data_IF_526630918995
#
_entry.id   IF_526630918995
#
_cell.length_a   1.000
_cell.length_b   1.000
_cell.length_c   1.000
_cell.angle_alpha   90.00
_cell.angle_beta   90.00
_cell.angle_gamma   90.00
#
_symmetry.space_group_name_H-M   'P 1'
#
loop_
_entity.id
_entity.type
_entity.pdbx_description
1 polymer ?
#
# COMPACT_ATOMS: atom_id res chain seq x y z
N UNK A 1 16.42 -10.01 21.96
CA UNK A 1 16.25 -9.11 20.26
C UNK A 1 17.52 -9.78 19.52
N UNK A 2 18.91 -9.84 19.70
CA UNK A 2 19.55 -10.49 18.03
C UNK A 2 19.44 -12.20 17.89
N UNK A 3 18.81 -12.55 18.99
CA UNK A 3 18.64 -14.05 18.73
C UNK A 3 17.34 -14.46 18.23
N UNK A 4 16.26 -13.17 18.22
CA UNK A 4 15.10 -13.27 17.83
C UNK A 4 14.97 -12.61 15.97
N UNK A 5 15.96 -12.04 15.70
CA UNK A 5 16.25 -11.22 14.50
C UNK A 5 17.02 -12.19 13.77
N UNK A 6 18.14 -13.00 14.44
CA UNK A 6 19.08 -14.01 13.40
C UNK A 6 18.11 -15.01 13.27
N UNK A 7 16.72 -15.53 14.42
CA UNK A 7 15.99 -16.55 13.76
C UNK A 7 15.21 -16.52 12.97
N UNK A 8 14.85 -14.57 12.78
CA UNK A 8 13.91 -14.45 11.13
C UNK A 8 14.73 -14.76 10.10
N UNK A 9 15.63 -14.38 10.01
CA UNK A 9 16.70 -14.05 8.94
C UNK A 9 17.17 -15.77 8.49
N UNK A 10 17.00 -16.96 8.85
CA UNK A 10 17.49 -18.35 8.63
C UNK A 10 16.35 -18.47 7.68
N UNK A 11 14.86 -17.42 8.14
CA UNK A 11 13.72 -17.73 6.91
C UNK A 11 14.23 -17.07 5.41
N UNK A 12 14.44 -16.20 5.41
CA UNK A 12 14.81 -15.13 4.28
C UNK A 12 15.69 -15.22 3.56
N UNK A 13 16.03 -15.22 2.19
CA UNK A 13 16.44 -15.33 1.04
C UNK A 13 17.10 -13.97 0.08
N UNK A 14 17.81 -13.48 0.86
CA UNK A 14 17.96 -11.99 0.82
C UNK A 14 19.31 -11.97 -0.68
N UNK A 15 19.13 -11.26 -1.23
CA UNK A 15 20.02 -10.46 -2.39
C UNK A 15 21.52 -10.19 -1.96
N UNK A 16 22.63 -11.26 -2.66
CA UNK A 16 23.93 -10.92 -2.69
C UNK A 16 24.39 -9.58 -2.42
N UNK A 17 25.66 -8.95 -1.70
CA UNK A 17 26.42 -7.93 -2.27
C UNK A 17 26.58 -7.25 -2.66
N UNK A 18 26.72 -8.00 -4.44
CA UNK A 18 27.18 -7.87 -5.24
C UNK A 18 26.88 -7.87 -7.00
N UNK A 19 25.82 -7.16 -7.49
CA UNK A 19 25.01 -7.31 -8.60
C UNK A 19 25.62 -6.71 -9.76
N UNK A 20 25.66 -7.37 -10.71
CA UNK A 20 25.53 -6.69 -12.31
C UNK A 20 24.25 -6.46 -13.31
N UNK A 21 24.48 -6.02 -14.28
CA UNK A 21 22.90 -5.86 -15.14
C UNK A 21 22.56 -7.34 -15.81
N UNK A 22 21.48 -7.37 -15.82
CA UNK A 22 20.28 -8.56 -16.49
C UNK A 22 20.11 -8.56 -17.31
N UNK A 23 19.90 -9.70 -18.30
CA UNK A 23 19.41 -9.48 -19.61
C UNK A 23 18.20 -8.75 -20.32
N UNK A 24 17.93 -8.78 -21.21
CA UNK A 24 16.65 -8.08 -21.96
C UNK A 24 15.71 -9.12 -21.69
N UNK A 25 16.47 -10.47 -21.62
CA UNK A 25 15.11 -11.78 -22.01
C UNK A 25 14.31 -11.63 -20.75
N UNK A 26 12.88 -11.44 -21.29
CA UNK A 26 11.86 -11.44 -20.29
C UNK A 26 11.31 -13.09 -19.99
N UNK A 27 10.63 -13.36 -18.82
CA UNK A 27 10.81 -14.82 -18.17
C UNK A 27 9.81 -15.05 -17.54
N UNK A 28 8.75 -13.97 -17.71
CA UNK A 28 7.29 -14.30 -17.02
C UNK A 28 6.80 -12.60 -16.93
N UNK A 29 5.12 -12.76 -16.80
CA UNK A 29 5.21 -11.60 -16.34
C UNK A 29 3.85 -11.80 -15.23
N UNK A 30 3.23 -10.97 -14.27
CA UNK A 30 2.02 -10.50 -13.71
C UNK A 30 0.91 -9.51 -14.34
N UNK A 31 0.24 -9.22 -13.67
CA UNK A 31 -0.77 -8.15 -13.67
C UNK A 31 -0.08 -7.19 -14.26
N UNK A 32 0.93 -6.34 -13.40
CA UNK A 32 1.58 -4.98 -13.50
C UNK A 32 3.02 -5.22 -13.59
N UNK A 33 3.54 -6.43 -12.98
CA UNK A 33 5.15 -6.34 -13.63
C UNK A 33 5.77 -7.19 -14.70
N UNK A 34 6.53 -7.06 -15.07
CA UNK A 34 6.92 -8.15 -16.23
C UNK A 34 8.34 -8.51 -15.30
N UNK A 35 8.88 -9.87 -15.56
CA UNK A 35 9.85 -10.05 -15.02
C UNK A 35 10.99 -10.93 -15.99
N UNK A 36 12.18 -10.47 -15.79
CA UNK A 36 13.54 -10.61 -16.73
C UNK A 36 14.43 -11.24 -15.73
N UNK A 37 15.57 -11.90 -16.76
CA UNK A 37 16.45 -12.81 -16.14
C UNK A 37 17.46 -11.86 -15.68
N UNK A 38 17.70 -11.82 -14.08
CA UNK A 38 18.90 -10.62 -14.22
C UNK A 38 20.21 -11.65 -13.52
N UNK A 39 21.43 -10.91 -13.67
CA UNK A 39 23.09 -11.62 -13.02
C UNK A 39 23.22 -11.25 -11.88
N UNK A 40 23.54 -11.80 -10.92
CA UNK A 40 24.81 -11.09 -9.83
C UNK A 40 26.04 -10.94 -10.46
N UNK A 41 27.38 -10.18 -10.57
CA UNK A 41 28.67 -10.50 -10.38
C UNK A 41 29.19 -11.63 -10.20
N UNK A 42 28.52 -12.26 -8.65
CA UNK A 42 29.14 -13.15 -8.38
C UNK A 42 27.88 -14.11 -7.69
N UNK A 43 27.12 -15.03 -7.99
CA UNK A 43 26.21 -16.10 -7.81
C UNK A 43 25.21 -16.56 -8.74
N UNK A 44 23.66 -16.60 -8.17
CA UNK A 44 22.82 -17.38 -9.01
C UNK A 44 22.14 -16.57 -9.75
N UNK A 45 21.37 -16.76 -10.64
CA UNK A 45 20.46 -15.67 -11.55
C UNK A 45 19.63 -14.87 -10.60
N UNK A 46 19.31 -14.21 -11.13
CA UNK A 46 18.57 -13.36 -10.41
C UNK A 46 16.89 -12.76 -10.97
N UNK A 47 16.22 -12.02 -10.58
CA UNK A 47 14.52 -11.85 -11.06
C UNK A 47 14.47 -10.43 -11.24
N UNK A 48 14.66 -9.89 -12.69
CA UNK A 48 14.78 -8.45 -11.84
C UNK A 48 12.57 -7.66 -12.69
N UNK A 49 12.26 -7.27 -11.67
CA UNK A 49 10.81 -6.96 -11.71
C UNK A 49 10.27 -5.53 -12.10
N UNK A 50 9.90 -5.72 -13.51
CA UNK A 50 9.79 -4.06 -13.92
C UNK A 50 8.54 -3.60 -13.94
N UNK A 51 7.84 -2.55 -13.80
CA UNK A 51 6.79 -2.08 -13.74
C UNK A 51 6.10 -2.06 -15.43
N UNK A 52 5.41 -2.54 -15.71
CA UNK A 52 4.99 -2.95 -17.14
C UNK A 52 4.57 -0.97 -17.71
N UNK A 53 4.57 -1.22 -18.85
CA UNK A 53 4.14 0.52 -19.45
C UNK A 53 2.72 0.60 -19.53
N UNK A 54 2.51 1.86 -18.86
CA UNK A 54 0.88 2.26 -18.28
C UNK A 54 0.30 2.29 -17.35
N UNK A 55 1.22 1.56 -16.75
CA UNK A 55 0.20 1.11 -15.67
C UNK A 55 0.55 2.28 -14.41
N UNK A 56 -0.22 2.47 -13.51
CA UNK A 56 -0.40 3.80 -12.80
C UNK A 56 -0.04 3.87 -11.43
N UNK A 57 0.92 2.48 -11.07
CA UNK A 57 1.32 2.60 -9.89
C UNK A 57 2.74 3.39 -9.79
N UNK A 58 3.28 4.32 -8.61
CA UNK A 58 4.84 4.55 -8.54
C UNK A 58 5.25 3.29 -8.64
N UNK A 59 6.78 3.66 -8.44
CA UNK A 59 7.56 2.88 -8.53
C UNK A 59 8.21 2.34 -6.51
N UNK A 60 6.86 3.65 -5.92
CA UNK A 60 7.29 2.91 -4.50
C UNK A 60 6.13 1.56 -4.33
N UNK A 61 4.94 1.03 -5.28
CA UNK A 61 5.10 -0.41 -4.99
C UNK A 61 5.74 -0.93 -4.73
N UNK A 62 7.07 -1.09 -5.14
CA UNK A 62 8.07 -2.50 -4.45
C UNK A 62 8.72 -2.26 -3.32
N UNK A 63 8.30 -0.52 -2.53
CA UNK A 63 8.35 -0.98 -1.32
C UNK A 63 7.87 -1.73 -0.06
N UNK A 64 6.09 -1.62 -1.09
CA UNK A 64 5.30 -2.53 -0.52
C UNK A 64 5.80 -3.98 -0.64
N UNK A 65 5.70 -4.27 -1.85
CA UNK A 65 6.44 -5.32 -1.85
C UNK A 65 7.81 -6.33 -0.68
N UNK A 66 8.83 -5.19 -0.65
CA UNK A 66 9.48 -5.42 0.62
C UNK A 66 9.29 -5.93 1.81
N UNK A 67 8.10 -4.33 1.95
CA UNK A 67 7.15 -4.50 3.63
C UNK A 67 6.90 -5.89 3.41
N UNK A 68 6.04 -6.46 2.63
CA UNK A 68 5.24 -7.71 2.63
C UNK A 68 5.93 -8.54 3.10
N UNK A 69 7.45 -9.25 2.35
CA UNK A 69 8.10 -10.15 2.20
C UNK A 69 8.21 -9.98 4.20
N UNK A 70 8.72 -9.11 4.45
CA UNK A 70 9.62 -8.90 5.66
C UNK A 70 8.72 -9.35 6.72
N UNK A 71 7.75 -8.52 6.41
CA UNK A 71 6.51 -9.07 7.74
C UNK A 71 6.16 -10.57 7.62
N UNK A 72 6.03 -10.94 6.39
CA UNK A 72 5.69 -12.72 6.50
C UNK A 72 6.59 -13.20 7.11
N UNK A 73 8.10 -12.93 7.65
CA UNK A 73 9.19 -13.59 8.03
C UNK A 73 8.46 -14.38 9.44
N UNK A 74 7.80 -13.35 10.04
CA UNK A 74 7.52 -13.41 11.34
C UNK A 74 5.90 -14.67 11.74
N UNK A 75 5.46 -14.61 10.60
CA UNK A 75 4.37 -16.16 10.17
C UNK A 75 4.95 -17.23 9.91
N UNK A 76 6.32 -16.88 9.11
CA UNK A 76 6.64 -18.08 8.63
C UNK A 76 7.77 -18.63 9.65
N UNK A 77 8.52 -18.13 10.74
CA UNK A 77 9.15 -18.32 11.79
C UNK A 77 7.92 -19.12 12.65
N UNK A 78 7.07 -18.60 13.52
CA UNK A 78 6.06 -19.21 14.04
C UNK A 78 5.34 -20.08 12.99
N UNK A 79 5.12 -20.60 12.00
CA UNK A 79 4.49 -21.27 11.65
C UNK A 79 5.75 -23.04 11.62
N UNK A 80 6.55 -22.26 11.57
CA UNK A 80 8.14 -24.11 11.75
C UNK A 80 8.03 -23.62 13.01
N UNK A 81 7.53 -23.35 14.24
CA UNK A 81 8.13 -23.61 15.83
C UNK A 81 6.62 -23.98 15.92
N UNK A 82 5.17 -24.00 15.08
CA UNK A 82 4.13 -24.89 15.43
C UNK A 82 4.49 -26.33 15.02
N UNK A 83 4.77 -26.34 13.79
CA UNK A 83 5.03 -27.57 12.79
C UNK A 83 6.05 -28.38 14.00
N UNK A 84 7.15 -27.97 14.32
CA UNK A 84 8.34 -28.61 14.73
C UNK A 84 8.00 -29.20 16.62
N UNK A 85 7.01 -28.43 17.28
CA UNK A 85 6.67 -28.81 18.89
C UNK A 85 5.28 -28.95 18.67
N UNK A 86 4.68 -28.86 17.72
CA UNK A 86 3.06 -29.22 17.83
C UNK A 86 2.63 -30.60 17.01
N UNK A 87 3.42 -30.89 15.98
CA UNK A 87 2.79 -31.50 14.93
C UNK A 87 4.12 -32.74 14.74
N UNK A 88 3.78 -33.99 14.15
CA UNK A 88 4.53 -35.39 13.81
C UNK A 88 5.39 -34.80 12.20
N UNK A 89 4.86 -33.66 11.94
CA UNK A 89 5.55 -33.29 10.69
C UNK A 89 7.28 -32.64 10.65
N UNK A 90 7.68 -32.73 12.52
CA UNK A 90 8.86 -32.23 12.23
C UNK A 90 10.29 -31.98 11.36
N UNK A 91 10.56 -31.36 10.65
CA UNK A 91 12.00 -32.02 9.93
C UNK A 91 11.25 -32.06 8.28
N UNK A 92 9.99 -32.00 8.25
CA UNK A 92 9.26 -32.27 6.74
C UNK A 92 9.06 -31.14 6.17
N UNK A 93 8.77 -30.06 6.64
CA UNK A 93 8.25 -28.09 6.57
C UNK A 93 9.47 -27.45 6.15
N UNK A 94 9.90 -26.70 5.39
CA UNK A 94 10.79 -25.99 5.23
C UNK A 94 10.47 -24.68 3.75
N UNK A 95 10.19 -23.82 4.87
CA UNK A 95 9.79 -22.41 4.10
C UNK A 95 10.71 -21.06 3.81
N UNK A 96 10.95 -20.62 2.83
CA UNK A 96 11.87 -19.82 3.14
C UNK A 96 11.32 -18.29 2.12
N UNK A 97 11.54 -17.17 2.45
CA UNK A 97 10.98 -16.13 1.92
C UNK A 97 12.24 -15.08 0.82
N UNK A 98 12.16 -15.07 -0.28
CA UNK A 98 12.77 -13.79 -0.56
C UNK A 98 12.15 -12.44 -0.38
N UNK A 99 13.32 -12.14 0.37
CA UNK A 99 12.95 -10.99 0.39
C UNK A 99 13.85 -9.88 -0.53
N UNK A 100 12.92 -9.14 -1.87
CA UNK A 100 13.64 -8.35 -2.63
C UNK A 100 14.34 -7.23 -1.65
N UNK A 101 14.79 -6.51 -3.31
CA UNK A 101 15.09 -4.79 -2.54
C UNK A 101 15.12 -4.37 -3.97
N UNK A 102 14.73 -3.09 -3.69
CA UNK A 102 14.80 -1.69 -4.63
C UNK A 102 15.98 -1.31 -5.29
N UNK A 103 16.48 -1.74 -6.52
CA UNK A 103 17.39 -1.14 -7.52
C UNK A 103 17.49 -0.05 -8.21
N UNK A 104 17.99 0.83 -8.32
CA UNK A 104 18.45 1.79 -9.84
C UNK A 104 18.75 0.68 -10.64
N UNK A 105 18.23 1.30 -12.15
CA UNK A 105 19.04 0.56 -12.95
C UNK A 105 20.25 1.60 -13.79
N UNK A 106 21.32 1.22 -13.92
CA UNK A 106 22.78 1.84 -14.29
C UNK A 106 23.15 1.99 -15.70
N UNK A 107 22.36 1.77 -16.44
CA UNK A 107 22.54 1.63 -17.75
C UNK A 107 21.52 0.48 -18.70
N UNK A 108 21.81 1.09 -20.19
CA UNK A 108 20.41 0.65 -21.06
C UNK A 108 19.49 1.84 -21.09
N UNK A 109 18.71 0.78 -22.23
CA UNK A 109 17.20 1.62 -22.17
C UNK A 109 16.24 2.45 -20.88
N UNK A 110 16.49 1.90 -20.37
CA UNK A 110 16.25 1.57 -18.56
C UNK A 110 16.66 2.48 -17.67
N UNK A 111 17.50 2.99 -17.74
CA UNK A 111 18.55 3.91 -17.03
C UNK A 111 18.06 4.82 -16.05
N UNK A 112 17.91 4.58 -14.90
CA UNK A 112 17.43 5.31 -13.63
C UNK A 112 15.98 4.97 -13.24
N UNK A 113 15.51 4.00 -13.95
CA UNK A 113 14.32 3.40 -13.19
C UNK A 113 14.64 2.28 -12.03
N UNK A 114 13.57 2.65 -11.52
CA UNK A 114 13.72 1.45 -9.96
C UNK A 114 13.31 0.00 -11.03
N UNK A 115 13.89 -0.88 -9.66
CA UNK A 115 13.60 -2.03 -10.26
C UNK A 115 13.38 -2.81 -9.12
N UNK A 116 12.57 -4.25 -8.99
CA UNK A 116 12.73 -5.00 -7.93
C UNK A 116 13.36 -6.17 -8.15
N UNK A 117 14.21 -6.20 -7.08
CA UNK A 117 15.17 -7.46 -7.85
C UNK A 117 15.34 -8.60 -6.44
N UNK A 118 15.47 -9.52 -7.10
CA UNK A 118 15.06 -10.56 -5.96
C UNK A 118 16.25 -11.87 -6.44
N UNK A 119 16.51 -13.06 -5.78
CA UNK A 119 16.90 -14.13 -5.53
C UNK A 119 16.35 -15.02 -7.16
N UNK A 120 16.82 -15.59 -8.24
CA UNK A 120 15.90 -16.55 -9.40
C UNK A 120 15.43 -17.99 -8.40
N UNK A 121 14.30 -17.99 -8.70
CA UNK A 121 13.41 -19.38 -8.23
C UNK A 121 12.93 -20.10 -9.11
N UNK A 122 13.22 -21.22 -9.82
CA UNK A 122 12.86 -22.19 -10.65
C UNK A 122 11.10 -22.82 -10.01
N UNK A 123 10.71 -23.02 -11.70
CA UNK A 123 9.34 -24.01 -11.49
C UNK A 123 8.72 -23.02 -11.02
N UNK A 124 8.20 -21.67 -10.94
CA UNK A 124 7.38 -20.73 -10.05
C UNK A 124 6.39 -21.46 -10.27
N UNK A 125 5.42 -21.30 -9.72
CA UNK A 125 4.00 -21.81 -9.79
C UNK A 125 3.28 -20.71 -8.03
N UNK A 126 1.66 -20.59 -8.73
CA UNK A 126 0.88 -20.15 -7.79
C UNK A 126 0.50 -20.94 -6.60
N UNK A 127 0.45 -21.02 -5.68
CA UNK A 127 -0.17 -22.19 -4.68
C UNK A 127 -1.33 -21.49 -4.47
N UNK A 128 -1.75 -20.59 -4.07
CA UNK A 128 -2.80 -20.22 -3.53
C UNK A 128 -3.19 -18.45 -3.87
N UNK A 129 -4.30 -17.68 -3.86
CA UNK A 129 -4.55 -15.97 -4.33
C UNK A 129 -5.06 -15.27 -2.92
N UNK A 130 -4.84 -14.17 -3.00
CA UNK A 130 -5.33 -13.40 -2.47
C UNK A 130 -7.19 -13.15 -2.51
N UNK A 131 -7.34 -14.00 -3.59
CA UNK A 131 -9.08 -13.78 -3.78
C UNK A 131 -9.42 -15.47 -3.24
N UNK A 132 -8.56 -16.21 -2.19
CA UNK A 132 -9.23 -17.13 -1.92
C UNK A 132 -9.01 -18.75 -2.70
N UNK A 133 -8.72 -18.21 -3.61
CA UNK A 133 -8.07 -19.73 -4.89
C UNK A 133 -6.85 -20.25 -4.38
N UNK A 134 -7.28 -21.61 -3.87
CA UNK A 134 -6.49 -22.70 -3.71
C UNK A 134 -5.79 -23.88 -4.38
N UNK A 135 -4.89 -23.87 -4.35
CA UNK A 135 -3.85 -25.27 -5.18
C UNK A 135 -4.13 -26.45 -4.32
N UNK A 136 -4.60 -27.46 -4.20
CA UNK A 136 -4.72 -28.18 -3.29
C UNK A 136 -3.46 -29.61 -3.36
N UNK A 137 -2.71 -28.96 -3.76
CA UNK A 137 -1.98 -29.77 -4.20
C UNK A 137 -0.32 -29.30 -3.41
N UNK A 138 -0.95 -27.96 -2.74
CA UNK A 138 -0.01 -27.32 -1.75
C UNK A 138 -0.01 -27.12 -0.54
N UNK A 139 -0.61 -28.09 0.16
CA UNK A 139 -1.44 -28.34 1.54
C UNK A 139 -0.90 -27.17 2.69
N UNK A 140 0.61 -27.27 2.57
CA UNK A 140 1.62 -26.41 3.25
C UNK A 140 1.49 -25.01 3.29
N UNK A 141 1.50 -24.39 2.14
CA UNK A 141 1.31 -23.03 1.50
C UNK A 141 -0.37 -22.66 2.17
N UNK A 142 -1.37 -23.47 2.02
CA UNK A 142 -2.96 -23.21 2.44
C UNK A 142 -3.04 -23.20 4.28
N UNK A 143 -1.83 -24.23 4.73
CA UNK A 143 -1.60 -23.82 6.68
C UNK A 143 -1.10 -22.83 6.66
N UNK A 144 -0.11 -22.15 6.38
CA UNK A 144 0.65 -21.33 6.22
C UNK A 144 -0.39 -20.25 6.57
N UNK A 145 -1.19 -20.30 5.50
CA UNK A 145 -1.89 -18.52 5.44
C UNK A 145 -2.88 -18.73 6.85
N UNK A 146 -3.59 -19.97 6.81
CA UNK A 146 -4.78 -20.19 8.26
C UNK A 146 -3.76 -20.05 9.39
N UNK A 147 -2.67 -20.21 9.85
CA UNK A 147 -1.86 -20.19 10.65
C UNK A 147 -1.35 -18.61 10.77
N UNK A 148 -1.30 -17.68 9.69
CA UNK A 148 -0.79 -16.15 10.00
C UNK A 148 -2.54 -15.31 10.68
N UNK A 149 -3.25 -15.78 10.19
CA UNK A 149 -4.87 -15.27 10.75
C UNK A 149 -5.19 -15.75 11.82
N UNK A 150 -4.47 -17.18 12.66
CA UNK A 150 -4.94 -17.50 13.49
C UNK A 150 -3.08 -17.05 14.83
N UNK A 151 -2.42 -16.48 14.12
CA UNK A 151 -1.03 -15.94 15.08
C UNK A 151 -1.50 -14.07 14.88
N UNK A 152 -1.84 -13.65 14.15
CA UNK A 152 -2.51 -12.25 14.04
C UNK A 152 -3.83 -12.32 15.17
N UNK A 153 -4.40 -13.02 15.88
CA UNK A 153 -5.95 -13.11 16.00
C UNK A 153 -6.98 -12.26 15.32
N UNK A 154 -6.70 -13.29 14.31
CA UNK A 154 -7.68 -12.74 12.94
C UNK A 154 -7.43 -11.06 12.73
N UNK A 155 -6.14 -10.48 12.67
CA UNK A 155 -6.37 -8.70 12.13
C UNK A 155 -5.60 -8.99 10.85
N UNK A 156 -4.74 -10.00 10.37
CA UNK A 156 -3.81 -10.20 9.41
C UNK A 156 -3.89 -11.36 8.72
N UNK A 157 -4.03 -11.77 7.38
CA UNK A 157 -3.72 -12.87 6.99
C UNK A 157 -2.70 -13.01 5.78
N UNK A 158 -1.50 -13.87 5.70
CA UNK A 158 -0.20 -13.75 4.66
C UNK A 158 -0.93 -15.26 3.45
N UNK A 159 -1.23 -14.55 2.11
CA UNK A 159 -1.83 -15.07 0.95
C UNK A 159 -1.09 -14.85 -0.30
N UNK A 160 -1.73 -14.76 -1.64
CA UNK A 160 -1.13 -15.06 -2.78
C UNK A 160 0.46 -15.65 -2.95
N UNK A 161 0.10 -17.12 -2.12
CA UNK A 161 1.35 -17.84 -1.54
C UNK A 161 2.30 -17.76 -3.02
N UNK A 162 3.41 -17.64 -3.41
CA UNK A 162 3.63 -18.11 -4.96
C UNK A 162 5.34 -18.10 -4.72
N UNK A 163 5.78 -19.00 -6.04
CA UNK A 163 7.14 -19.53 -5.35
C UNK A 163 7.34 -20.76 -6.22
N UNK A 164 8.80 -21.41 -5.66
CA UNK A 164 8.98 -22.59 -5.90
C UNK A 164 8.66 -23.55 -5.44
N UNK A 165 8.38 -24.74 -5.59
CA UNK A 165 8.99 -26.30 -4.38
C UNK A 165 10.15 -27.06 -4.92
N UNK A 166 10.89 -27.19 -4.19
CA UNK A 166 12.29 -28.09 -4.85
C UNK A 166 11.90 -28.79 -3.66
N UNK A 167 11.88 -30.69 -3.45
CA UNK A 167 11.70 -31.46 -2.28
C UNK A 167 10.98 -30.88 -1.87
N UNK A 168 10.96 -30.81 -0.58
CA UNK A 168 9.84 -30.57 1.18
C UNK A 168 10.19 -28.76 1.01
N UNK A 169 11.13 -28.30 0.41
CA UNK A 169 11.14 -26.82 0.56
C UNK A 169 11.11 -25.74 -0.33
N UNK A 170 9.69 -24.79 0.30
CA UNK A 170 8.90 -24.09 -0.52
C UNK A 170 9.46 -22.83 -0.45
N UNK A 171 10.08 -21.95 -1.73
CA UNK A 171 10.65 -20.43 -1.78
C UNK A 171 9.80 -19.69 -2.04
N UNK A 172 9.16 -18.75 -1.44
CA UNK A 172 8.09 -18.15 -1.84
C UNK A 172 8.84 -16.65 -2.50
N UNK A 173 7.62 -16.01 -2.83
CA UNK A 173 8.09 -14.57 -3.73
C UNK A 173 7.11 -14.11 -3.72
N UNK A 174 7.09 -12.40 -3.97
CA UNK A 174 5.58 -12.02 -4.33
C UNK A 174 4.36 -12.44 -3.05
N UNK A 175 4.86 -11.73 -1.53
CA UNK A 175 3.61 -12.57 -0.61
C UNK A 175 3.27 -10.96 -0.68
N UNK A 176 1.51 -11.51 0.13
CA UNK A 176 0.13 -10.45 -0.11
C UNK A 176 0.43 -10.58 1.36
N UNK A 177 0.43 -9.58 2.00
CA UNK A 177 -0.52 -9.69 3.62
C UNK A 177 -1.84 -8.84 3.27
N UNK A 178 -2.87 -9.58 3.70
CA UNK A 178 -4.52 -8.95 3.88
C UNK A 178 -4.49 -8.44 5.14
N UNK A 179 -4.64 -7.30 5.92
CA UNK A 179 -5.19 -6.86 6.83
C UNK A 179 -6.34 -5.72 7.16
N UNK A 180 -6.85 -5.95 8.31
CA UNK A 180 -8.34 -5.34 8.01
C UNK A 180 -8.01 -3.71 8.45
N UNK A 181 -6.94 -3.01 8.17
CA UNK A 181 -6.79 -1.45 8.16
C UNK A 181 -6.14 -1.64 6.94
N UNK A 182 -6.09 -2.25 6.38
CA UNK A 182 -5.40 -2.25 4.61
C UNK A 182 -4.03 -1.63 4.53
N UNK A 183 -3.21 -2.14 5.52
CA UNK A 183 -1.82 -1.00 5.51
C UNK A 183 -0.75 -2.08 4.64
N UNK A 184 -1.08 -2.91 3.50
CA UNK A 184 -0.05 -3.49 3.08
C UNK A 184 -0.42 -3.71 1.43
N UNK A 185 -0.70 -2.44 1.33
CA UNK A 185 -0.52 -2.07 -0.12
C UNK A 185 -2.15 -2.42 -0.68
N UNK A 186 -1.41 -2.05 -2.37
CA UNK A 186 -2.68 -2.43 -3.67
C UNK A 186 -3.65 -3.70 -3.49
N UNK A 187 -2.70 -5.05 -3.15
CA UNK A 187 -3.21 -6.17 -3.02
C UNK A 187 -3.59 -6.58 -1.61
N UNK A 188 -3.62 -6.15 -0.56
CA UNK A 188 -4.26 -6.07 0.55
C UNK A 188 -5.53 -5.45 0.67
N UNK A 189 -6.92 -6.85 0.18
CA UNK A 189 -7.91 -6.70 0.17
C UNK A 189 -8.70 -6.45 1.09
N UNK A 190 -8.38 -6.53 2.53
CA UNK A 190 -9.07 -6.10 3.73
C UNK A 190 -9.47 -6.98 4.51
N UNK A 191 -10.31 -6.61 5.39
CA UNK A 191 -11.96 -7.59 5.61
C UNK A 191 -12.22 -8.63 5.09
N UNK A 192 -12.97 -7.69 3.54
CA UNK A 192 -13.54 -8.62 2.13
C UNK A 192 -12.12 -9.72 1.95
N UNK A 193 -11.66 -9.59 1.49
CA UNK A 193 -10.17 -10.44 1.30
C UNK A 193 -10.24 -11.27 2.23
N UNK A 194 -9.93 -10.99 3.59
CA UNK A 194 -9.98 -12.32 4.75
C UNK A 194 -10.81 -13.11 4.93
N UNK A 195 -11.83 -12.42 4.77
CA UNK A 195 -13.36 -13.26 5.10
C UNK A 195 -13.61 -13.99 3.94
N UNK A 196 -13.34 -13.54 2.66
CA UNK A 196 -13.24 -14.70 1.37
C UNK A 196 -12.39 -15.39 1.54
N UNK A 197 -11.19 -15.04 2.08
CA UNK A 197 -10.28 -16.28 1.71
C UNK A 197 -10.64 -17.60 2.82
N UNK A 198 -10.86 -16.82 4.23
CA UNK A 198 -11.06 -17.73 5.03
C UNK A 198 -12.37 -18.84 5.03
N UNK A 199 -13.57 -18.24 3.95
CA UNK A 199 -14.59 -19.14 3.30
C UNK A 199 -14.31 -20.53 2.59
N UNK A 200 -13.46 -19.85 1.53
CA UNK A 200 -13.10 -20.82 0.69
C UNK A 200 -11.87 -21.86 1.48
N UNK A 201 -11.06 -21.25 2.21
CA UNK A 201 -10.30 -22.45 3.02
C UNK A 201 -10.72 -23.61 3.47
N UNK A 202 -10.20 -24.48 3.06
CA UNK A 202 -10.43 -25.86 3.87
C UNK A 202 -9.21 -26.82 4.59
N UNK A 203 -9.08 -26.77 5.98
CA UNK A 203 -8.35 -27.15 6.82
C UNK A 203 -7.73 -28.49 6.29
N UNK A 204 -6.46 -28.81 6.09
CA UNK A 204 -5.64 -29.97 6.01
C UNK A 204 -5.01 -30.19 7.02
N UNK A 205 -4.32 -31.18 7.01
CA UNK A 205 -3.44 -32.36 7.97
C UNK A 205 -2.01 -31.16 8.50
N UNK A 206 -2.34 -30.20 8.16
CA UNK A 206 -1.05 -28.80 8.62
C UNK A 206 -1.89 -28.19 9.69
N UNK A 207 -2.99 -28.03 9.84
CA UNK A 207 -4.40 -27.06 10.27
C UNK A 207 -3.98 -27.83 11.71
N UNK A 208 -4.11 -27.05 12.48
CA UNK A 208 -5.02 -27.03 13.74
C UNK A 208 -5.97 -27.14 14.29
N UNK A 209 -6.91 -27.89 14.82
CA UNK A 209 -8.54 -27.23 14.39
C UNK A 209 -8.83 -26.38 15.76
N UNK A 210 -7.67 -25.78 16.50
CA UNK A 210 -7.43 -24.96 17.68
C UNK A 210 -7.31 -23.49 17.11
N UNK A 211 -6.94 -23.17 15.98
CA UNK A 211 -6.96 -22.75 14.78
C UNK A 211 -8.13 -21.52 14.96
N UNK A 212 -7.85 -20.09 15.33
CA UNK A 212 -8.47 -18.93 14.55
C UNK A 212 -9.54 -19.55 13.61
N UNK A 213 -10.73 -19.57 13.01
CA UNK A 213 -11.47 -19.60 11.98
C UNK A 213 -12.61 -17.82 12.09
N UNK A 214 -13.16 -17.73 10.80
CA UNK A 214 -14.22 -16.89 10.73
C UNK A 214 -15.43 -17.58 10.49
N UNK A 215 -16.03 -17.29 11.62
CA UNK A 215 -17.19 -17.87 12.03
C UNK A 215 -18.05 -17.35 10.99
N UNK A 216 -19.34 -17.81 9.98
CA UNK A 216 -19.88 -17.23 9.33
C UNK A 216 -19.42 -16.65 8.16
N UNK A 217 -17.88 -16.93 7.56
CA UNK A 217 -17.32 -16.44 6.72
C UNK A 217 -18.15 -16.46 5.53
N UNK A 218 -18.45 -15.37 4.14
CA UNK A 218 -19.26 -15.41 3.29
C UNK A 218 -17.96 -15.06 2.07
N UNK A 219 -18.33 -15.71 0.99
CA UNK A 219 -18.33 -15.71 -0.39
C UNK A 219 -18.80 -14.62 -0.99
N UNK A 220 -17.23 -13.34 -1.02
CA UNK A 220 -17.82 -11.84 -1.31
C UNK A 220 -16.76 -12.01 -2.95
N UNK A 221 -16.09 -12.26 -2.50
CA UNK A 221 -14.86 -12.51 -4.27
C UNK A 221 -15.32 -13.77 -4.93
N UNK A 222 -15.13 -14.03 -6.18
CA UNK A 222 -14.49 -15.30 -6.72
C UNK A 222 -13.75 -15.57 -6.89
N UNK A 223 -12.71 -16.52 -6.08
CA UNK A 223 -11.73 -17.15 -6.16
C UNK A 223 -11.28 -17.34 -7.77
N UNK A 224 -9.74 -16.66 -7.88
CA UNK A 224 -9.43 -16.48 -9.48
C UNK A 224 -7.66 -16.78 -8.84
N UNK A 225 -6.87 -17.39 -9.88
CA UNK A 225 -5.10 -18.01 -9.95
C UNK A 225 -4.70 -16.68 -10.42
N UNK A 226 -5.41 -15.68 -11.28
CA UNK A 226 -5.54 -14.58 -12.19
C UNK A 226 -3.78 -13.54 -11.06
N UNK A 227 -3.02 -13.36 -11.83
CA UNK A 227 -1.89 -12.66 -11.22
C UNK A 227 -2.25 -11.89 -9.86
N UNK A 228 -1.45 -11.63 -9.13
CA UNK A 228 -2.04 -10.79 -8.11
C UNK A 228 -3.32 -9.88 -8.17
N UNK A 229 -4.44 -10.61 -7.91
CA UNK A 229 -5.85 -9.55 -8.15
C UNK A 229 -5.67 -8.70 -7.10
N UNK A 230 -5.05 -7.34 -7.77
CA UNK A 230 -5.73 -6.40 -7.00
C UNK A 230 -7.16 -6.37 -7.04
N UNK A 231 -7.84 -5.59 -6.77
CA UNK A 231 -9.87 -5.52 -7.29
C UNK A 231 -9.41 -4.43 -8.44
N UNK A 232 -9.25 -5.10 -9.37
CA UNK A 232 -10.55 -4.75 -10.35
C UNK A 232 -11.88 -5.24 -10.33
N UNK A 233 -12.42 -4.70 -9.90
CA UNK A 233 -14.27 -5.39 -9.78
C UNK A 233 -14.29 -6.53 -9.95
N UNK A 234 -14.56 -7.13 -8.73
CA UNK A 234 -15.58 -8.09 -8.28
C UNK A 234 -15.99 -7.76 -6.65
N UNK A 235 -17.28 -6.95 -6.79
CA UNK A 235 -18.01 -7.05 -5.45
C UNK A 235 -17.23 -6.80 -4.39
N UNK A 236 -16.39 -5.76 -4.13
CA UNK A 236 -16.55 -5.27 -2.38
C UNK A 236 -17.18 -4.02 -2.71
N UNK A 237 -17.85 -3.48 -1.29
CA UNK A 237 -18.65 -2.17 -1.62
C UNK A 237 -17.34 -1.00 -1.69
N UNK A 238 -17.86 -0.06 -2.94
CA UNK A 238 -16.84 0.57 -3.44
C UNK A 238 -16.20 1.69 -3.21
N UNK A 239 -15.37 1.48 -2.11
CA UNK A 239 -14.40 2.56 -1.44
C UNK A 239 -13.03 2.29 -2.18
N UNK A 240 -12.69 1.41 -2.46
CA UNK A 240 -11.27 1.12 -2.56
C UNK A 240 -10.36 1.43 -4.48
N UNK A 241 -11.45 1.02 -5.33
CA UNK A 241 -11.16 1.10 -6.65
C UNK A 241 -10.79 2.29 -7.56
N UNK A 242 -10.75 3.32 -6.76
CA UNK A 242 -10.40 4.52 -7.09
C UNK A 242 -8.93 5.31 -6.54
N UNK A 243 -8.06 5.31 -5.57
CA UNK A 243 -6.75 5.46 -5.03
C UNK A 243 -6.12 6.02 -6.32
N UNK A 244 -5.78 7.17 -6.59
CA UNK A 244 -4.83 7.59 -7.49
C UNK A 244 -3.84 8.44 -6.82
N UNK A 245 -2.39 8.98 -7.32
CA UNK A 245 -1.54 9.54 -6.77
C UNK A 245 -1.57 10.85 -7.85
N UNK A 246 -2.01 11.96 -7.46
CA UNK A 246 -2.36 13.25 -8.75
C UNK A 246 -1.42 14.76 -7.89
N UNK A 247 -0.94 15.47 -8.75
CA UNK A 247 -0.45 16.55 -7.81
C UNK A 247 -1.69 17.75 -7.47
N UNK A 248 -1.59 18.50 -6.05
CA UNK A 248 -2.53 18.83 -5.45
C UNK A 248 -2.90 20.22 -6.81
N UNK A 249 -1.85 20.71 -7.35
CA UNK A 249 -2.36 21.69 -8.28
C UNK A 249 -3.11 21.38 -9.37
N UNK A 250 -3.28 20.14 -9.73
CA UNK A 250 -3.74 19.18 -10.92
C UNK A 250 -5.30 18.97 -10.51
N UNK A 251 -5.76 19.35 -9.52
CA UNK A 251 -7.00 18.87 -8.39
C UNK A 251 -7.80 20.51 -8.10
N UNK A 252 -8.72 20.81 -8.76
CA UNK A 252 -9.99 22.09 -8.91
C UNK A 252 -10.58 21.92 -7.80
N UNK A 253 -10.86 22.92 -6.92
CA UNK A 253 -11.70 23.31 -5.96
C UNK A 253 -13.05 22.88 -6.95
N UNK A 254 -14.53 21.86 -5.53
CA UNK A 254 -15.44 22.19 -5.82
C UNK A 254 -16.20 23.65 -5.54
N UNK A 255 -15.74 24.39 -4.51
CA UNK A 255 -16.26 25.56 -3.88
C UNK A 255 -15.26 26.42 -4.19
N UNK A 256 -15.53 27.67 -4.43
CA UNK A 256 -15.07 28.93 -4.37
C UNK A 256 -14.33 29.51 -3.06
N UNK A 257 -14.76 28.68 -1.88
CA UNK A 257 -14.33 29.54 -0.04
C UNK A 257 -15.02 28.08 0.28
N UNK A 258 -13.62 27.90 1.62
CA UNK A 258 -13.83 27.16 2.75
C UNK A 258 -13.80 28.25 4.24
N UNK A 259 -14.45 27.34 5.20
CA UNK A 259 -13.82 27.62 6.48
C UNK A 259 -12.20 27.74 7.18
N UNK A 260 -11.47 28.78 7.71
CA UNK A 260 -9.81 28.62 8.22
C UNK A 260 -10.03 27.30 8.71
N UNK A 261 -11.09 26.92 9.75
CA UNK A 261 -10.78 25.76 10.75
C UNK A 261 -11.65 24.38 10.44
N UNK A 262 -10.72 23.71 10.26
CA UNK A 262 -11.40 22.23 10.50
C UNK A 262 -12.59 21.96 11.92
N UNK A 263 -13.34 21.05 11.30
CA UNK A 263 -14.02 20.84 12.79
C UNK A 263 -13.29 20.36 14.11
N UNK A 264 -12.23 20.37 14.00
CA UNK A 264 -11.57 19.41 15.25
C UNK A 264 -11.34 20.62 15.83
N UNK A 265 -11.19 22.33 15.51
CA UNK A 265 -10.45 23.80 15.35
C UNK A 265 -9.03 24.05 15.02
N UNK A 266 -8.53 23.18 14.72
CA UNK A 266 -7.55 23.83 13.94
C UNK A 266 -7.21 24.39 12.65
N UNK A 267 -6.58 24.70 12.66
CA UNK A 267 -6.80 25.92 10.99
C UNK A 267 -5.78 25.33 9.94
N UNK A 268 -6.03 25.36 9.09
CA UNK A 268 -5.51 24.84 7.63
C UNK A 268 -3.80 25.33 7.90
N UNK A 269 -3.38 26.92 8.40
CA UNK A 269 -1.88 26.97 8.52
C UNK A 269 -1.16 25.96 9.73
N UNK A 270 -2.13 25.33 10.98
CA UNK A 270 -1.46 24.51 12.15
C UNK A 270 -1.22 23.42 11.04
N UNK A 271 -2.42 23.16 10.14
CA UNK A 271 -2.35 22.07 9.72
C UNK A 271 -1.35 21.60 9.28
N UNK A 272 -0.77 22.37 8.00
CA UNK A 272 -0.12 22.55 7.30
C UNK A 272 1.48 22.68 7.59
N UNK A 273 1.51 23.33 8.75
CA UNK A 273 2.80 23.51 9.67
C UNK A 273 3.40 22.48 10.36
N UNK A 274 2.20 21.43 10.87
CA UNK A 274 2.89 20.24 11.60
C UNK A 274 3.30 19.30 10.04
N UNK A 275 2.78 19.33 9.39
CA UNK A 275 3.27 18.16 8.17
C UNK A 275 4.07 18.82 7.71
N UNK A 276 4.73 19.27 7.20
CA UNK A 276 6.02 20.45 7.15
C UNK A 276 7.13 20.12 7.82
N UNK A 277 6.80 20.37 9.39
CA UNK A 277 7.66 19.69 10.63
C UNK A 277 8.10 18.52 10.52
N UNK A 278 6.85 17.43 9.91
CA UNK A 278 6.79 16.15 10.31
C UNK A 278 6.28 15.88 11.41
N UNK A 279 5.54 16.42 12.40
CA UNK A 279 4.59 16.10 13.52
C UNK A 279 3.57 15.53 13.15
N UNK A 280 3.15 15.26 12.15
CA UNK A 280 1.92 14.96 11.82
C UNK A 280 2.05 13.92 9.77
N UNK A 281 2.16 13.06 9.85
CA UNK A 281 2.36 12.50 8.91
C UNK A 281 1.13 12.69 7.10
N UNK A 282 1.58 12.40 6.11
CA UNK A 282 0.08 12.62 4.99
C UNK A 282 -0.83 11.97 5.35
N UNK A 283 -0.52 10.67 5.36
CA UNK A 283 -0.95 9.53 5.60
C UNK A 283 -2.02 9.45 7.01
N UNK A 284 -2.07 10.58 7.82
CA UNK A 284 -2.75 10.76 8.82
C UNK A 284 -3.66 11.82 8.65
N UNK A 285 -3.70 12.69 7.56
CA UNK A 285 -5.31 13.24 6.92
C UNK A 285 -5.96 12.54 6.25
N UNK A 286 -6.97 12.86 6.42
CA UNK A 286 -7.99 11.90 6.05
C UNK A 286 -7.99 11.69 4.16
N UNK A 287 -8.43 10.86 3.75
CA UNK A 287 -8.62 10.55 2.25
C UNK A 287 -9.07 12.13 1.45
N UNK A 288 -8.58 12.45 0.45
CA UNK A 288 -9.52 13.47 -0.28
C UNK A 288 -10.21 12.65 -1.17
N UNK A 289 -11.26 13.00 -1.69
CA UNK A 289 -12.28 12.68 -2.58
C UNK A 289 -12.40 13.54 -3.36
N UNK A 290 -12.27 12.58 -4.66
CA UNK A 290 -12.23 13.48 -5.90
C UNK A 290 -13.01 12.75 -6.72
N UNK A 291 -13.50 13.77 -8.23
CA UNK A 291 -14.60 13.21 -9.02
C UNK A 291 -13.82 13.93 -10.19
N UNK A 292 -13.81 12.64 -11.28
CA UNK A 292 -13.42 12.94 -12.69
C UNK A 292 -14.75 13.48 -13.42
N UNK A 293 -14.89 14.29 -14.29
CA UNK A 293 -15.99 15.22 -15.06
C UNK A 293 -15.98 14.28 -16.51
N UNK A 294 -16.60 14.56 -17.20
CA UNK A 294 -17.01 13.84 -18.54
C UNK A 294 -15.29 13.62 -19.42
N UNK A 295 -15.34 15.48 -19.38
CA UNK A 295 -14.00 16.11 -19.64
C UNK A 295 -12.59 15.91 -19.30
N UNK A 296 -12.51 15.18 -18.44
CA UNK A 296 -11.76 14.20 -17.44
C UNK A 296 -11.10 15.32 -16.81
N UNK A 297 -11.78 16.41 -16.36
CA UNK A 297 -11.91 17.35 -15.41
C UNK A 297 -11.40 17.15 -13.97
N UNK A 298 -10.46 17.13 -12.51
CA UNK A 298 -10.55 16.71 -11.70
C UNK A 298 -10.99 17.78 -10.41
N UNK A 299 -11.65 17.23 -9.27
CA UNK A 299 -12.58 17.94 -8.33
C UNK A 299 -12.63 17.63 -7.70
N UNK A 300 -11.99 18.17 -6.28
CA UNK A 300 -12.16 18.09 -4.62
C UNK A 300 -13.73 17.71 -4.26
N UNK A 301 -14.02 16.93 -3.30
CA UNK A 301 -15.04 16.78 -2.32
C UNK A 301 -14.47 17.59 -1.47
N UNK A 302 -13.35 17.41 -0.61
CA UNK A 302 -12.80 17.85 0.46
C UNK A 302 -11.76 18.99 0.25
N UNK A 303 -12.35 19.81 0.15
CA UNK A 303 -11.66 21.53 -0.78
C UNK A 303 -10.67 21.35 0.83
N UNK A 304 -10.93 21.75 1.89
CA UNK A 304 -10.10 22.37 3.06
C UNK A 304 -8.88 21.83 3.32
N UNK A 305 -8.83 19.94 3.04
CA UNK A 305 -7.63 19.10 3.18
C UNK A 305 -6.57 19.49 1.45
N UNK A 306 -7.75 19.66 0.14
CA UNK A 306 -6.64 20.40 -0.82
C UNK A 306 -6.29 21.60 -0.73
N UNK A 307 -6.40 22.64 0.31
CA UNK A 307 -5.75 23.72 0.25
C UNK A 307 -5.19 23.33 0.78
N UNK A 308 -4.60 22.44 2.21
CA UNK A 308 -3.98 22.37 3.13
C UNK A 308 -2.16 21.89 2.36
N UNK A 309 -3.21 20.99 1.39
CA UNK A 309 -2.07 20.35 0.09
C UNK A 309 -1.42 20.98 -1.13
N UNK A 310 -2.39 22.35 -1.48
CA UNK A 310 -1.51 22.86 -2.31
C UNK A 310 -1.21 23.87 -1.78
N UNK A 311 -1.01 24.25 -0.57
CA UNK A 311 -0.05 25.12 0.49
C UNK A 311 1.07 24.22 0.55
N UNK A 312 1.30 22.99 0.62
CA UNK A 312 2.59 22.14 0.86
C UNK A 312 3.12 22.24 0.07
N UNK A 313 2.29 21.85 -1.59
CA UNK A 313 2.87 21.95 -2.88
C UNK A 313 3.93 22.88 -3.06
N UNK A 314 2.87 24.17 -2.84
CA UNK A 314 3.46 25.99 -2.97
C UNK A 314 4.87 25.66 -2.58
N UNK A 315 4.91 25.29 -1.27
CA UNK A 315 6.27 25.63 -0.32
C UNK A 315 7.27 23.82 -0.66
N UNK A 316 6.95 23.38 -1.83
CA UNK A 316 7.89 22.35 -1.67
C UNK A 316 7.86 21.04 -0.69
N UNK A 317 7.01 20.87 -0.45
CA UNK A 317 6.73 19.74 1.19
C UNK A 317 6.02 18.89 0.13
N UNK A 318 5.42 19.04 -0.32
CA UNK A 318 4.90 17.47 -1.21
C UNK A 318 4.78 17.88 -2.79
N UNK A 319 5.35 16.96 -3.47
CA UNK A 319 5.08 16.75 -4.58
C UNK A 319 3.73 15.97 -5.56
N UNK A 320 3.00 14.93 -4.84
CA UNK A 320 2.05 14.35 -5.30
C UNK A 320 1.14 14.10 -3.61
N UNK A 321 -0.31 13.66 -4.02
CA UNK A 321 -1.15 13.55 -2.69
C UNK A 321 -1.73 11.90 -3.58
N UNK A 322 -1.86 11.14 -2.41
CA UNK A 322 -2.75 10.14 -2.44
C UNK A 322 -4.21 10.62 -2.32
N UNK A 323 -5.41 9.76 -3.59
CA UNK A 323 -6.39 10.99 -3.32
C UNK A 323 -7.52 9.83 -3.78
N UNK A 324 -9.20 9.45 -3.32
CA UNK A 324 -9.59 8.46 -3.70
C UNK A 324 -10.46 9.13 -4.46
N UNK A 325 -10.69 8.62 -5.67
CA UNK A 325 -11.89 8.71 -7.12
C UNK A 325 -12.90 8.34 -6.52
N UNK A 326 -14.01 9.43 -7.23
CA UNK A 326 -15.45 9.00 -6.59
C UNK A 326 -15.81 8.73 -7.83
N UNK A 327 -16.74 7.99 -8.18
CA UNK A 327 -17.78 8.49 -9.56
C UNK A 327 -18.87 9.46 -9.03
N UNK A 328 -19.24 10.40 -9.61
CA UNK A 328 -19.99 10.96 -9.75
C UNK A 328 -21.41 10.53 -9.00
N UNK A 329 -21.78 9.40 -9.89
CA UNK A 329 -23.19 8.88 -9.11
C UNK A 329 -23.02 8.03 -8.14
N UNK A 330 -22.25 7.95 -7.09
CA UNK A 330 -22.30 7.69 -5.73
C UNK A 330 -21.81 8.71 -4.86
N UNK A 331 -21.87 10.17 -5.14
CA UNK A 331 -21.97 11.67 -4.94
C UNK A 331 -22.41 12.87 -5.22
N UNK A 332 -24.01 12.02 -6.05
CA UNK A 332 -24.42 13.51 -6.56
C UNK A 332 -25.26 14.32 -5.92
N UNK A 333 -25.15 14.21 -4.30
CA UNK A 333 -26.18 14.82 -3.75
C UNK A 333 -24.98 15.92 -3.38
N UNK A 334 -23.39 15.64 -2.71
CA UNK A 334 -22.55 16.47 -2.30
C UNK A 334 -21.87 16.92 -3.63
N UNK A 335 -21.92 16.32 -4.47
CA UNK A 335 -21.59 16.76 -5.87
C UNK A 335 -22.36 18.24 -6.32
N UNK A 336 -23.75 18.03 -6.36
CA UNK A 336 -24.67 19.06 -6.60
C UNK A 336 -24.55 20.41 -5.37
N UNK A 337 -24.26 19.83 -4.09
CA UNK A 337 -24.16 20.87 -3.04
C UNK A 337 -22.60 21.64 -3.03
N UNK A 338 -21.42 21.22 -3.72
CA UNK A 338 -20.81 21.36 -3.51
C UNK A 338 -19.82 22.17 -4.73
N UNK A 339 -20.36 21.83 -5.85
CA UNK A 339 -19.23 22.39 -7.09
C UNK A 339 -20.38 23.34 -7.54
N UNK A 340 -19.96 24.76 -6.74
CA UNK A 340 -20.32 26.55 -6.72
C UNK A 340 -19.18 27.06 -7.38
N UNK A 341 -18.29 26.60 -7.60
CA UNK A 341 -17.19 27.53 -7.65
C UNK A 341 -17.49 28.34 -9.52
N UNK A 342 -17.32 29.35 -9.17
CA UNK A 342 -17.45 30.25 -10.06
C UNK A 342 -16.09 30.84 -11.36
N UNK A 343 -15.02 30.69 -10.00
CA UNK A 343 -13.68 30.84 -10.55
C UNK A 343 -12.98 29.72 -11.66
N UNK A 344 -13.88 28.28 -11.83
CA UNK A 344 -13.12 27.06 -12.30
C UNK A 344 -12.72 26.28 -11.69
N UNK A 345 -12.50 26.57 -9.99
CA UNK A 345 -11.96 26.06 -9.53
C UNK A 345 -10.37 26.27 -9.30
N UNK A 346 -10.35 26.66 -9.61
CA UNK A 346 -8.75 27.31 -10.10
C UNK A 346 -8.20 27.98 -8.80
N UNK A 347 -8.58 28.38 -7.63
CA UNK A 347 -8.27 28.90 -6.29
C UNK A 347 -9.48 28.61 -5.80
N UNK A 348 -9.06 29.16 -4.53
CA UNK A 348 -9.95 28.72 -2.90
C UNK A 348 -9.97 30.03 -2.31
N UNK A 349 -11.16 30.69 -1.73
CA UNK A 349 -10.88 31.89 -0.24
C UNK A 349 -11.06 31.48 0.41
N UNK A 350 -10.54 31.90 1.74
CA UNK A 350 -10.51 31.76 3.29
C UNK A 350 -11.62 32.10 3.84
N UNK A 351 -12.76 32.23 4.18
CA UNK A 351 -14.14 32.91 4.73
C UNK A 351 -13.00 33.66 6.14
N UNK A 352 -14.11 34.74 5.88
CA UNK A 352 -13.63 35.88 7.28
C UNK A 352 -12.18 36.81 7.06
N UNK A 353 -11.32 36.07 6.03
CA UNK A 353 -10.03 37.01 5.64
C UNK A 353 -9.79 37.23 4.17
N UNK A 354 -9.09 37.77 4.16
CA UNK A 354 -8.06 38.26 3.07
C UNK A 354 -7.43 37.27 1.79
N UNK A 355 -7.27 35.79 2.80
CA UNK A 355 -6.11 34.63 2.03
C UNK A 355 -7.35 34.17 0.72
N UNK A 356 -6.36 33.64 -0.39
CA UNK A 356 -6.50 32.73 -1.50
C UNK A 356 -5.71 31.78 -1.96
N UNK A 357 -5.95 30.77 -2.13
CA UNK A 357 -4.69 29.43 -2.28
C UNK A 357 -5.17 29.18 -3.52
N UNK A 358 -4.05 29.54 -4.75
CA UNK A 358 -3.99 29.58 -5.85
C UNK A 358 -3.07 28.09 -6.24
N UNK A 359 -3.12 28.10 -7.69
CA UNK A 359 -2.26 26.84 -8.08
C UNK A 359 -0.81 27.24 -7.80
N UNK A 360 -0.11 28.12 -7.78
CA UNK A 360 1.50 28.64 -7.66
C UNK A 360 1.83 29.62 -6.37
N UNK A 361 2.85 29.89 -6.28
CA UNK A 361 3.25 30.99 -4.91
C UNK A 361 1.99 32.25 -5.99
N UNK A 362 2.75 32.97 -7.21
CA UNK A 362 2.01 34.02 -7.54
C UNK A 362 0.73 34.09 -7.26
N UNK A 363 -0.26 33.04 -7.02
CA UNK A 363 -1.87 33.53 -7.36
C UNK A 363 -2.12 32.99 -6.16
N UNK A 364 -1.62 32.91 -5.39
CA UNK A 364 -1.49 32.52 -3.60
C UNK A 364 -1.47 33.79 -3.04
N UNK A 365 -2.70 34.20 -1.68
CA UNK A 365 -2.15 35.26 -0.88
C UNK A 365 -2.49 34.62 0.27
N UNK A 366 -1.45 34.16 0.95
CA UNK A 366 -1.41 33.14 2.50
C UNK A 366 0.04 33.80 3.23
N UNK A 367 -0.54 34.63 4.41
CA UNK A 367 0.31 35.30 5.44
C UNK A 367 1.21 33.97 6.43
N UNK A 368 1.09 32.77 5.94
CA UNK A 368 1.75 31.63 6.64
C UNK A 368 2.63 30.76 5.73
N UNK A 369 2.97 31.23 4.58
CA UNK A 369 3.44 30.35 3.44
C UNK A 369 5.19 30.10 3.65
N UNK A 370 5.62 31.61 3.87
CA UNK A 370 7.48 31.02 3.97
C UNK A 370 7.48 30.61 5.56
N UNK A 371 6.38 30.60 6.56
CA UNK A 371 6.42 29.54 7.81
C UNK A 371 6.61 28.00 7.07
N UNK A 372 5.33 27.52 6.50
CA UNK A 372 5.30 26.69 6.26
C UNK A 372 6.68 26.10 5.22
N UNK A 373 7.21 27.19 4.62
CA UNK A 373 8.07 26.74 3.42
C UNK A 373 9.38 26.30 4.17
N UNK A 374 9.92 26.91 5.45
CA UNK A 374 10.91 27.02 6.40
C UNK A 374 10.86 26.18 7.45
N UNK A 375 9.86 25.60 7.56
CA UNK A 375 9.32 24.52 9.02
C UNK A 375 10.96 23.54 8.68
N UNK A 376 11.05 23.12 9.61
CA UNK A 376 12.41 22.12 9.81
C UNK A 376 11.71 20.98 10.78
N UNK A 377 12.25 19.97 10.77
CA UNK A 377 11.81 18.83 12.22
C UNK A 377 12.11 19.90 13.70
N UNK A 378 11.48 19.98 14.48
CA UNK A 378 12.02 20.40 15.63
C UNK A 378 12.25 19.52 16.36
N UNK A 379 13.71 20.18 17.01
CA UNK A 379 14.93 19.39 17.82
C UNK A 379 14.78 19.48 19.16
N UNK A 380 13.35 20.54 19.46
CA UNK A 380 13.15 20.16 21.02
C UNK A 380 11.88 19.30 21.61
N UNK A 381 12.17 18.34 22.19
CA UNK A 381 10.99 17.54 22.69
C UNK A 381 10.42 18.26 23.97
N UNK A 382 9.48 18.88 22.74
CA UNK A 382 8.08 19.17 23.41
C UNK A 382 6.97 18.39 24.61
N UNK A 383 7.36 18.13 25.32
CA UNK A 383 6.23 17.57 26.39
C UNK A 383 5.33 18.56 26.62
N UNK A 384 4.33 18.24 26.04
CA UNK A 384 3.28 18.89 26.34
C UNK A 384 1.69 18.27 25.92
N UNK A 385 0.86 18.41 26.63
CA UNK A 385 -0.40 17.69 26.75
C UNK A 385 -1.15 18.11 25.52
N UNK A 386 -0.92 19.53 24.70
CA UNK A 386 -1.48 20.18 23.58
C UNK A 386 -1.50 19.50 22.54
N UNK A 387 -0.66 18.10 22.25
CA UNK A 387 0.12 17.71 21.36
C UNK A 387 -0.52 16.15 20.92
N UNK A 388 -2.20 15.85 21.55
CA UNK A 388 -2.65 14.27 21.30
C UNK A 388 -3.42 14.83 20.01
N UNK A 389 -3.41 14.22 18.91
CA UNK A 389 -4.34 13.58 17.92
C UNK A 389 -4.58 12.38 18.05
N UNK A 390 -6.24 12.58 18.16
CA UNK A 390 -6.56 10.90 17.44
C UNK A 390 -7.29 11.16 16.72
N UNK A 391 -6.96 10.45 15.46
CA UNK A 391 -6.84 10.39 14.33
C UNK A 391 -8.45 10.18 14.03
N UNK A 392 -9.40 10.40 14.21
CA UNK A 392 -10.56 10.27 13.28
C UNK A 392 -11.35 11.78 13.00
N UNK A 393 -11.40 13.04 13.65
CA UNK A 393 -11.68 14.41 13.71
C UNK A 393 -11.66 15.29 12.17
N UNK A 394 -11.12 14.68 11.51
CA UNK A 394 -11.10 15.77 10.25
C UNK A 394 -11.77 15.40 9.22
N UNK A 395 -13.47 16.08 9.51
CA UNK A 395 -14.39 15.67 8.99
C UNK A 395 -14.79 17.24 8.12
N UNK A 396 -15.06 17.01 6.75
CA UNK A 396 -15.55 18.16 5.76
C UNK A 396 -16.90 17.68 5.18
N UNK A 397 -17.88 18.08 6.26
CA UNK A 397 -19.48 18.35 6.06
C UNK A 397 -19.79 19.81 5.28
#
# INVERSE_FOLDING_TARGET
MASSLNRLESFARRNPENSGYGGNTEIGEGKYKVVRKGTYINGTPAADKFLKTGVTFSSECFLDDVVNAEAALKYVAGFHDYIEKETHFKGRVSIKVNIPAVWKQTNGRLLGQNVLREPFINNFKKFNSNSGATDLTAPVAQALSHYSYHASDGNEILCDLQGGKVGETYVLSDVVLMSKTKKYGNTDLGVTGIENWMHCHRCNQFCSSQWKKWSGARRLIIPTFSSSTTLETATAPAVYQNLVRIRPSAIKFTQDNVQFRFQDGHTLYETALQIARQDVSKRDIGMINVVRTREGTLFALDNRRLAVFRLLEICGRVRTIKVEMVPVTTCVDDWNRKLTTTNGGESIEIRGTHFRIGKTSSDTIFQGLNQIREAGPTRDILSDERFTIFLNAFTDK
#
